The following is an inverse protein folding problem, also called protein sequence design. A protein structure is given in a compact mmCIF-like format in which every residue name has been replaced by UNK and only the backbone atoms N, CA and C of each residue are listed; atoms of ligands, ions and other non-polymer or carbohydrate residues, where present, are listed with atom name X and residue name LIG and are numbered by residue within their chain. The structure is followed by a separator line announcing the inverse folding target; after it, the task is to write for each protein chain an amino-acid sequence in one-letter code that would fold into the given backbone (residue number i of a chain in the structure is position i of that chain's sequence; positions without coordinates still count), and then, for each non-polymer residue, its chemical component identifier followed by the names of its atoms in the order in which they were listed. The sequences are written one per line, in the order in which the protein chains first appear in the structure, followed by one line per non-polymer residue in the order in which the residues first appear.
data_IF_055751945094
#
_entry.id   IF_055751945094
#
_cell.length_a   1.000
_cell.length_b   1.000
_cell.length_c   1.000
_cell.angle_alpha   90.00
_cell.angle_beta   90.00
_cell.angle_gamma   90.00
#
_symmetry.space_group_name_H-M   'P 1'
#
loop_
_entity.id
_entity.type
_entity.pdbx_description
1 polymer ?
#
# COMPACT_ATOMS: atom_id res chain seq x y z
N UNK A 1 5.17 -7.56 10.34
CA UNK A 1 5.39 -8.07 8.58
C UNK A 1 6.14 -6.94 8.44
N UNK A 2 5.13 -5.57 8.08
CA UNK A 2 4.94 -4.38 7.68
C UNK A 2 6.65 -3.77 8.44
N UNK A 3 6.20 -3.36 9.87
CA UNK A 3 7.24 -2.88 10.62
C UNK A 3 8.89 -3.56 10.26
N UNK A 4 8.99 -5.23 10.25
CA UNK A 4 10.10 -6.07 9.88
C UNK A 4 10.51 -5.76 8.25
N UNK A 5 9.84 -5.34 7.42
CA UNK A 5 10.43 -5.08 5.93
C UNK A 5 10.49 -3.55 6.23
N UNK A 6 10.04 -2.74 6.94
CA UNK A 6 10.62 -1.35 7.01
C UNK A 6 12.16 -1.27 7.53
N UNK A 7 12.25 -2.09 8.47
CA UNK A 7 13.53 -2.29 9.07
C UNK A 7 14.45 -2.99 8.46
N UNK A 8 14.00 -4.18 7.57
CA UNK A 8 15.31 -4.55 6.68
C UNK A 8 15.11 -3.51 5.24
N UNK A 9 14.81 -2.45 5.16
CA UNK A 9 15.09 -1.32 4.27
C UNK A 9 14.68 -2.09 2.66
N UNK A 10 13.17 -2.81 2.95
CA UNK A 10 12.60 -3.31 1.40
C UNK A 10 12.12 -2.27 1.04
N UNK A 11 11.14 -1.54 2.28
CA UNK A 11 10.05 -0.52 2.04
C UNK A 11 10.56 0.47 3.21
N UNK A 12 10.49 1.71 2.07
CA UNK A 12 10.98 3.63 2.92
C UNK A 12 9.68 4.02 3.50
N UNK A 13 8.45 3.69 3.70
CA UNK A 13 7.30 4.94 4.19
C UNK A 13 6.71 3.45 5.20
N UNK A 14 6.79 3.01 6.10
CA UNK A 14 5.77 2.30 7.10
C UNK A 14 4.25 2.38 7.09
N UNK A 15 3.94 4.01 7.80
CA UNK A 15 3.08 4.24 7.30
C UNK A 15 2.06 4.26 6.35
N UNK A 16 2.61 4.77 4.97
CA UNK A 16 2.08 4.67 3.83
C UNK A 16 1.30 3.18 3.08
N UNK A 17 2.34 1.83 3.59
CA UNK A 17 1.80 0.22 3.72
C UNK A 17 1.18 0.06 4.36
N UNK A 18 0.95 0.79 5.74
CA UNK A 18 -0.17 0.67 6.79
C UNK A 18 -1.37 1.34 6.65
N UNK A 19 -1.50 2.22 6.00
CA UNK A 19 -2.51 3.07 5.08
C UNK A 19 -3.06 2.03 4.10
N UNK A 20 -2.45 1.81 2.95
CA UNK A 20 -2.64 0.76 2.30
C UNK A 20 -3.09 0.02 2.62
N UNK A 21 -2.63 -0.99 3.53
CA UNK A 21 -3.54 -2.30 4.24
C UNK A 21 -5.13 -1.72 4.75
N UNK A 22 -5.00 -0.83 5.44
CA UNK A 22 -6.17 -0.29 5.86
C UNK A 22 -7.07 0.02 4.98
N UNK A 23 -6.99 0.73 3.66
CA UNK A 23 -7.93 1.14 2.70
C UNK A 23 -8.17 -0.28 2.41
N UNK A 24 -7.55 -1.21 1.32
CA UNK A 24 -7.77 -2.95 1.07
C UNK A 24 -8.77 -3.45 2.17
N UNK A 25 -8.66 -3.17 3.31
CA UNK A 25 -9.47 -3.62 4.46
C UNK A 25 -10.94 -3.23 4.38
N UNK A 26 -10.55 -2.07 3.82
CA UNK A 26 -12.27 -0.95 3.66
C UNK A 26 -13.15 -1.57 2.46
N UNK A 27 -12.51 -2.49 1.36
CA UNK A 27 -12.85 -2.12 -0.15
C UNK A 27 -13.90 -3.30 -0.05
N UNK A 28 -14.28 -4.03 0.56
CA UNK A 28 -15.81 -4.49 1.20
C UNK A 28 -16.71 -3.26 1.44
N UNK A 29 -16.48 -2.71 1.81
CA UNK A 29 -17.59 -1.53 2.34
C UNK A 29 -17.59 0.09 1.53
N UNK A 30 -17.38 -0.67 0.24
CA UNK A 30 -17.18 0.36 -1.44
C UNK A 30 -18.69 0.76 -1.36
N UNK A 31 -19.85 -0.04 -1.30
CA UNK A 31 -20.99 -0.02 -0.98
C UNK A 31 -21.21 2.15 -0.59
N UNK A 32 -20.56 2.34 0.39
CA UNK A 32 -20.70 3.90 0.78
C UNK A 32 -19.96 4.84 -0.54
N UNK A 33 -20.32 5.11 -1.15
CA UNK A 33 -19.90 5.92 -2.43
C UNK A 33 -18.84 7.34 -1.86
N UNK A 34 -18.99 7.82 -0.35
CA UNK A 34 -17.66 8.43 -0.24
C UNK A 34 -16.67 7.97 0.09
N UNK A 35 -17.02 6.99 0.63
CA UNK A 35 -15.69 6.05 0.93
C UNK A 35 -15.27 5.11 -0.28
N UNK A 36 -15.85 5.20 -0.93
CA UNK A 36 -15.38 4.49 -2.15
C UNK A 36 -14.36 5.41 -2.98
N UNK A 37 -14.68 6.52 -3.22
CA UNK A 37 -14.04 7.94 -4.05
C UNK A 37 -13.00 7.99 -2.94
N UNK A 38 -12.93 8.13 -1.63
CA UNK A 38 -11.72 8.58 -0.80
C UNK A 38 -10.94 7.54 -0.82
N UNK A 39 -10.85 6.24 -0.86
CA UNK A 39 -9.95 5.33 -1.26
C UNK A 39 -9.59 5.06 -2.84
N UNK A 40 -9.97 5.57 -3.93
CA UNK A 40 -9.79 5.83 -5.11
C UNK A 40 -8.81 7.04 -5.59
N UNK A 41 -9.27 8.06 -4.75
CA UNK A 41 -8.19 8.82 -4.85
C UNK A 41 -6.49 8.57 -3.75
N UNK A 42 -6.79 7.68 -2.53
CA UNK A 42 -5.22 7.86 -1.80
C UNK A 42 -4.92 6.49 -3.00
N UNK A 43 -5.39 5.42 -3.44
CA UNK A 43 -4.55 4.16 -4.37
C UNK A 43 -3.39 5.12 -5.58
N UNK A 44 -3.78 6.09 -5.65
CA UNK A 44 -2.31 6.65 -6.65
C UNK A 44 -1.28 6.53 -6.04
N UNK A 45 -1.38 6.95 -4.97
CA UNK A 45 -0.23 7.10 -3.85
C UNK A 45 0.41 5.51 -3.38
N UNK A 46 -0.35 5.04 -3.74
CA UNK A 46 0.18 3.68 -3.49
C UNK A 46 0.89 2.27 -4.63
N UNK A 47 0.54 2.92 -5.65
CA UNK A 47 1.20 2.03 -7.24
C UNK A 47 2.57 2.34 -6.88
N UNK A 48 2.78 3.36 -7.02
CA UNK A 48 4.54 3.65 -7.50
C UNK A 48 5.26 3.26 -5.99
N UNK A 49 4.37 3.19 -4.75
CA UNK A 49 5.43 1.90 -4.21
C UNK A 49 5.43 0.40 -3.69
N UNK A 50 4.26 0.04 -4.63
CA UNK A 50 3.92 -1.57 -4.98
C UNK A 50 5.09 -1.81 -6.54
N UNK A 51 4.92 -0.84 -7.66
CA UNK A 51 6.35 -0.42 -8.15
C UNK A 51 7.38 -1.11 -7.93
N UNK A 52 7.76 -0.23 -6.89
CA UNK A 52 9.17 -0.20 -5.95
C UNK A 52 9.43 -1.61 -5.58
N UNK A 53 8.17 -2.02 -4.32
CA UNK A 53 8.55 -3.11 -4.45
C UNK A 53 8.88 -4.23 -5.03
N UNK A 54 7.68 -4.47 -5.89
CA UNK A 54 7.88 -5.38 -7.44
C UNK A 54 9.46 -5.57 -7.80
N UNK A 55 9.99 -4.56 -8.01
CA UNK A 55 11.05 -4.25 -8.79
C UNK A 55 12.74 -4.87 -7.92
N UNK A 56 12.22 -4.36 -6.70
CA UNK A 56 12.91 -4.61 -5.25
C UNK A 56 13.29 -6.21 -5.34
N UNK A 57 11.86 -7.03 -5.25
CA UNK A 57 12.09 -8.72 -5.21
C UNK A 57 12.63 -9.27 -6.90
N UNK A 58 12.28 -8.40 -7.58
CA UNK A 58 12.96 -9.15 -9.01
C UNK A 58 14.50 -9.04 -9.46
N UNK A 59 14.85 -7.97 -8.83
CA UNK A 59 16.57 -7.94 -8.56
C UNK A 59 16.87 -8.63 -7.62
N UNK A 60 16.40 -9.81 -6.57
CA UNK A 60 16.50 -10.61 -5.56
C UNK A 60 16.77 -12.05 -6.41
N UNK A 61 16.04 -12.12 -7.10
CA UNK A 61 15.40 -13.86 -7.66
C UNK A 61 16.45 -13.60 -8.98
#
# INVERSE_FOLDING_TARGET
MIKEAFVAGIINDESLWIYMLTDRNMISYTYDKKLADEIYNRIRNYVPELKKLLNIIDLKI
#
